data_IF_055923583992
#
_entry.id   IF_055923583992
#
_cell.length_a   1.000
_cell.length_b   1.000
_cell.length_c   1.000
_cell.angle_alpha   90.00
_cell.angle_beta   90.00
_cell.angle_gamma   90.00
#
_symmetry.space_group_name_H-M   'P 1'
#
loop_
_entity.id
_entity.type
_entity.pdbx_description
1 polymer ?
#
# COMPACT_ATOMS: atom_id res chain seq x y z
N UNK A 1 -21.22 -2.94 -19.94
CA UNK A 1 -20.15 -2.11 -20.56
C UNK A 1 -18.86 -2.75 -20.86
N UNK A 2 -17.93 -1.54 -21.12
CA UNK A 2 -16.51 -1.64 -21.44
C UNK A 2 -15.84 -1.99 -20.10
N UNK A 3 -16.15 -1.87 -18.39
CA UNK A 3 -15.49 -2.50 -17.87
C UNK A 3 -14.17 -1.64 -17.25
N UNK A 4 -13.58 -2.14 -16.35
CA UNK A 4 -12.39 -1.79 -15.04
C UNK A 4 -11.03 -2.53 -15.66
N UNK A 5 -11.18 -3.17 -16.28
CA UNK A 5 -10.27 -4.38 -17.07
C UNK A 5 -9.06 -3.91 -16.56
N UNK A 6 -8.52 -2.87 -16.80
CA UNK A 6 -7.45 -1.79 -17.20
C UNK A 6 -6.41 -1.78 -15.37
N UNK A 7 -7.99 -1.12 -14.24
CA UNK A 7 -7.73 -0.92 -13.27
C UNK A 7 -7.36 -2.30 -12.20
N UNK A 8 -7.92 -3.12 -12.57
CA UNK A 8 -7.63 -4.51 -12.18
C UNK A 8 -5.98 -5.15 -12.88
N UNK A 9 -5.85 -4.91 -14.13
CA UNK A 9 -4.90 -5.29 -14.83
C UNK A 9 -3.15 -5.33 -14.05
N UNK A 10 -3.32 -4.24 -13.69
CA UNK A 10 -2.42 -2.87 -13.42
C UNK A 10 -1.61 -3.17 -11.81
N UNK A 11 -2.57 -4.62 -11.53
CA UNK A 11 -2.45 -4.94 -9.72
C UNK A 11 -1.73 -6.48 -10.28
N UNK A 12 -1.50 -6.97 -11.24
CA UNK A 12 -1.46 -8.71 -11.39
C UNK A 12 -0.61 -8.67 -13.19
N UNK A 13 -0.55 -7.62 -13.40
CA UNK A 13 0.75 -7.65 -15.20
C UNK A 13 1.77 -6.90 -14.75
N UNK A 14 2.97 -7.46 -15.83
CA UNK A 14 4.37 -6.73 -15.87
C UNK A 14 5.01 -6.26 -14.84
N UNK A 15 4.74 -7.42 -13.79
CA UNK A 15 5.80 -7.52 -12.48
C UNK A 15 5.79 -5.95 -11.60
N UNK A 16 5.14 -5.03 -11.78
CA UNK A 16 5.30 -3.44 -11.69
C UNK A 16 4.76 -3.67 -10.16
N UNK A 17 4.12 -4.47 -9.58
CA UNK A 17 3.53 -4.31 -7.99
C UNK A 17 4.36 -5.47 -7.27
N UNK A 18 4.90 -6.78 -8.18
CA UNK A 18 5.88 -7.52 -7.51
C UNK A 18 7.42 -6.92 -7.01
N UNK A 19 7.91 -6.36 -8.00
CA UNK A 19 9.32 -5.41 -8.69
C UNK A 19 9.14 -4.51 -6.68
N UNK A 20 7.54 -4.07 -6.43
CA UNK A 20 7.96 -2.76 -5.46
C UNK A 20 8.11 -3.48 -3.83
N UNK A 21 6.52 -4.74 -4.29
CA UNK A 21 6.38 -5.63 -2.70
C UNK A 21 8.14 -6.30 -2.69
N UNK A 22 9.19 -7.19 -3.13
CA UNK A 22 9.83 -7.65 -3.16
C UNK A 22 11.02 -6.77 -2.82
N UNK A 23 10.85 -5.48 -3.07
CA UNK A 23 12.00 -4.34 -3.16
C UNK A 23 11.67 -4.44 -1.11
N UNK A 24 10.63 -4.25 -0.74
CA UNK A 24 10.12 -3.82 0.81
C UNK A 24 10.55 -4.89 1.01
N UNK A 25 10.55 -6.55 0.46
CA UNK A 25 10.68 -8.10 1.60
C UNK A 25 11.90 -7.57 1.83
N UNK A 26 13.07 -7.18 0.97
CA UNK A 26 14.50 -6.99 1.23
C UNK A 26 14.89 -5.83 2.12
N UNK A 27 14.49 -5.07 1.98
CA UNK A 27 13.85 -4.12 3.09
C UNK A 27 13.82 -4.28 4.53
N UNK A 28 12.52 -4.88 5.11
CA UNK A 28 12.09 -5.21 5.98
C UNK A 28 13.11 -6.36 6.27
N UNK A 29 13.36 -7.08 5.86
CA UNK A 29 14.72 -7.97 6.03
C UNK A 29 15.69 -7.88 6.37
N UNK A 30 16.36 -6.56 6.00
CA UNK A 30 17.89 -5.85 6.55
C UNK A 30 17.55 -5.04 7.20
N UNK A 31 15.94 -4.47 7.70
CA UNK A 31 16.02 -3.64 8.66
C UNK A 31 15.63 -4.14 10.35
N UNK A 32 14.55 -5.15 9.71
CA UNK A 32 14.45 -5.15 11.10
C UNK A 32 14.16 -7.27 11.55
N UNK A 33 15.99 -8.07 11.20
CA UNK A 33 15.95 -8.93 11.45
C UNK A 33 15.57 -9.67 10.35
N UNK A 34 15.17 -9.95 9.71
CA UNK A 34 14.12 -10.71 8.68
C UNK A 34 12.63 -10.94 9.22
N UNK A 35 12.34 -9.67 9.75
CA UNK A 35 10.86 -9.71 10.00
C UNK A 35 9.81 -10.48 9.01
N UNK A 36 10.35 -9.92 7.13
CA UNK A 36 9.24 -10.19 6.41
C UNK A 36 9.56 -11.90 5.98
N UNK A 37 10.62 -13.06 6.48
CA UNK A 37 10.23 -14.02 6.74
C UNK A 37 8.90 -14.51 7.69
N UNK A 38 9.09 -15.97 6.61
CA UNK A 38 7.39 -16.98 7.35
C UNK A 38 8.15 -16.74 8.96
N UNK A 39 7.27 -17.02 9.72
CA UNK A 39 7.04 -16.90 11.38
C UNK A 39 6.23 -15.88 12.46
N UNK A 40 6.06 -16.71 13.23
CA UNK A 40 5.28 -15.72 14.26
C UNK A 40 6.16 -14.96 15.46
N UNK A 41 7.30 -15.49 15.97
CA UNK A 41 7.94 -14.89 16.51
C UNK A 41 8.92 -13.92 16.33
N UNK A 42 9.10 -13.98 14.74
CA UNK A 42 10.16 -12.38 14.28
C UNK A 42 9.36 -11.59 13.67
N UNK A 43 8.23 -10.96 14.15
CA UNK A 43 7.24 -10.00 13.96
C UNK A 43 7.55 -8.64 14.70
N UNK A 44 7.21 -7.45 14.13
CA UNK A 44 7.93 -6.33 14.90
C UNK A 44 6.16 -6.05 15.67
N UNK A 45 6.75 -4.93 16.50
CA UNK A 45 5.58 -4.91 17.32
C UNK A 45 4.96 -3.70 15.96
N UNK A 46 3.50 -3.56 16.11
CA UNK A 46 2.20 -2.72 15.01
C UNK A 46 2.39 -1.72 15.67
N UNK A 47 3.43 -0.26 15.18
CA UNK A 47 3.82 0.76 15.79
C UNK A 47 3.46 1.77 14.90
N UNK A 48 2.94 3.13 14.82
CA UNK A 48 2.94 4.47 13.73
C UNK A 48 4.56 4.46 13.03
N UNK A 49 5.42 4.07 13.93
CA UNK A 49 6.83 4.30 13.70
C UNK A 49 7.15 3.21 12.44
N UNK A 50 7.05 2.32 13.38
CA UNK A 50 7.08 1.41 12.16
C UNK A 50 6.23 1.43 10.72
N UNK A 51 5.00 1.85 10.81
CA UNK A 51 3.87 2.08 9.65
C UNK A 51 4.60 2.94 9.07
N UNK A 52 4.96 4.25 9.45
CA UNK A 52 5.77 5.66 8.89
C UNK A 52 6.50 4.89 8.00
N UNK A 53 7.70 4.40 8.66
CA UNK A 53 9.47 3.85 8.52
C UNK A 53 8.96 2.76 6.82
N UNK A 54 8.29 1.90 6.81
CA UNK A 54 8.22 0.75 5.76
C UNK A 54 7.02 1.45 4.60
N UNK A 55 5.86 2.14 4.97
CA UNK A 55 5.05 2.77 4.11
C UNK A 55 5.81 3.40 3.58
N UNK A 56 7.05 4.64 3.98
CA UNK A 56 7.22 5.78 3.57
C UNK A 56 8.12 4.99 2.40
N UNK A 57 9.21 4.22 3.32
CA UNK A 57 10.41 3.76 1.80
C UNK A 57 10.00 3.10 0.88
N UNK A 58 8.43 2.16 0.98
CA UNK A 58 7.90 1.85 -0.16
C UNK A 58 7.47 2.59 -1.11
N UNK A 59 6.86 3.52 -0.56
CA UNK A 59 6.18 4.68 -1.36
C UNK A 59 7.36 5.30 -2.49
N UNK A 60 7.77 5.72 -1.36
CA UNK A 60 9.32 6.39 -2.25
C UNK A 60 9.48 5.36 -3.50
N UNK A 61 10.38 4.21 -2.99
CA UNK A 61 10.71 3.50 -4.08
C UNK A 61 10.14 3.37 -5.30
N UNK A 62 8.55 2.92 -5.16
CA UNK A 62 7.66 3.23 -5.98
C UNK A 62 7.55 3.96 -6.99
N UNK A 63 7.09 5.13 -6.32
CA UNK A 63 6.89 6.48 -7.15
C UNK A 63 8.17 6.87 -8.39
N UNK A 64 9.74 6.94 -7.78
CA UNK A 64 10.85 6.56 -8.30
C UNK A 64 11.50 6.01 -9.18
N UNK A 65 10.67 4.67 -8.96
CA UNK A 65 10.63 3.36 -10.31
C UNK A 65 9.65 3.86 -11.62
N UNK A 66 8.55 4.53 -11.27
CA UNK A 66 7.94 5.17 -12.05
C UNK A 66 8.77 6.60 -12.65
N UNK A 67 9.24 7.27 -12.35
CA UNK A 67 9.49 8.38 -12.45
C UNK A 67 10.90 7.95 -13.33
N UNK A 68 11.83 6.91 -13.25
CA UNK A 68 13.49 6.61 -13.52
C UNK A 68 12.88 5.52 -15.06
N UNK A 69 11.81 4.91 -15.10
CA UNK A 69 10.99 4.04 -15.81
C UNK A 69 10.41 4.64 -16.38
N UNK A 70 9.77 5.44 -17.87
CA UNK A 70 8.78 5.94 -18.39
C UNK A 70 7.69 4.96 -19.19
N UNK A 71 8.47 3.92 -19.19
CA UNK A 71 7.63 2.79 -19.84
C UNK A 71 6.50 1.98 -18.71
N UNK A 72 6.86 2.13 -17.40
CA UNK A 72 6.05 1.70 -16.08
C UNK A 72 4.85 2.83 -16.22
N UNK A 73 5.26 4.26 -16.12
CA UNK A 73 4.60 5.24 -16.08
C UNK A 73 3.37 5.37 -17.16
N UNK A 74 4.03 5.22 -18.67
CA UNK A 74 3.03 4.90 -19.80
C UNK A 74 1.89 3.18 -19.47
N UNK A 75 2.64 2.45 -19.01
CA UNK A 75 2.06 0.75 -18.84
C UNK A 75 0.71 1.64 -17.57
N UNK A 76 1.20 1.96 -16.98
CA UNK A 76 0.26 2.51 -16.00
C UNK A 76 -0.10 3.53 -15.60
N UNK A 77 -0.83 4.08 -17.30
CA UNK A 77 -0.76 5.64 -17.65
C UNK A 77 -1.89 6.07 -16.38
N UNK A 78 -2.71 5.59 -16.07
CA UNK A 78 -4.19 5.96 -15.05
C UNK A 78 -3.48 6.12 -13.94
N UNK A 79 -3.52 7.33 -12.89
CA UNK A 79 -3.10 7.47 -11.58
C UNK A 79 -3.57 6.72 -10.41
N UNK A 80 -4.35 6.23 -11.12
CA UNK A 80 -5.41 5.20 -9.88
C UNK A 80 -4.89 3.57 -10.18
N UNK A 81 -4.41 3.60 -11.32
CA UNK A 81 -3.79 1.93 -10.98
C UNK A 81 -2.00 2.45 -10.57
N UNK A 82 -1.61 3.32 -10.43
CA UNK A 82 0.18 3.57 -9.75
C UNK A 82 -0.76 3.67 -8.37
N UNK A 83 -1.40 4.09 -8.00
CA UNK A 83 -2.42 4.24 -6.38
C UNK A 83 -2.41 3.25 -5.99
N UNK A 84 -2.75 2.07 -6.55
CA UNK A 84 -3.09 1.00 -5.88
C UNK A 84 -2.03 0.45 -5.94
N UNK A 85 -1.29 0.20 -6.68
CA UNK A 85 0.16 -0.66 -7.11
C UNK A 85 0.77 -0.14 -5.67
N UNK A 86 1.53 0.88 -5.57
CA UNK A 86 1.73 1.99 -4.63
C UNK A 86 1.50 1.52 -3.19
N UNK A 87 0.35 1.67 -3.11
CA UNK A 87 -0.68 1.48 -1.45
C UNK A 87 -0.44 -0.31 -1.06
N UNK A 88 -0.49 -0.85 -2.55
CA UNK A 88 -0.92 -2.46 -1.88
C UNK A 88 0.67 -2.79 -1.54
N UNK A 89 2.24 -2.56 -2.13
CA UNK A 89 3.12 -2.51 -1.92
C UNK A 89 3.73 -2.21 -0.41
N UNK A 90 3.02 -0.97 -0.10
CA UNK A 90 3.32 -0.29 1.16
C UNK A 90 2.66 -0.94 1.95
N UNK A 91 1.05 -1.60 2.12
CA UNK A 91 0.04 -2.13 3.05
C UNK A 91 0.42 -3.57 3.11
N UNK A 92 1.08 -4.44 1.92
CA UNK A 92 1.56 -5.30 2.11
C UNK A 92 2.59 -5.79 3.31
N UNK A 93 4.02 -5.19 2.52
CA UNK A 93 4.84 -4.95 3.36
C UNK A 93 4.97 -4.59 5.10
N UNK A 94 4.32 -3.94 5.01
CA UNK A 94 4.03 -3.28 6.91
C UNK A 94 3.06 -4.80 7.46
N UNK A 95 1.92 -5.15 6.28
CA UNK A 95 1.35 -6.40 7.39
C UNK A 95 2.34 -7.50 7.54
N UNK A 96 3.41 -7.66 6.28
CA UNK A 96 4.59 -8.67 6.39
C UNK A 96 5.04 -8.95 7.77
N UNK A 97 5.96 -7.22 7.55
CA UNK A 97 6.59 -6.97 8.74
C UNK A 97 6.03 -7.14 10.45
N UNK A 98 4.75 -6.87 10.81
CA UNK A 98 4.17 -7.08 11.60
C UNK A 98 3.36 -8.00 12.31
N UNK A 99 2.79 -8.37 11.40
CA UNK A 99 1.51 -9.50 11.39
C UNK A 99 0.53 -9.10 12.00
N UNK A 100 -0.03 -7.78 11.33
CA UNK A 100 -1.11 -7.00 11.53
C UNK A 100 -1.82 -6.17 10.43
N UNK A 101 -2.71 -6.63 9.99
CA UNK A 101 -3.37 -6.66 8.96
C UNK A 101 -4.32 -4.96 8.88
N UNK A 102 -4.33 -4.61 9.98
CA UNK A 102 -4.62 -3.31 10.34
C UNK A 102 -3.31 -2.23 10.10
N UNK A 103 -2.40 -2.57 10.65
CA UNK A 103 -0.98 -1.87 10.47
C UNK A 103 -0.89 -2.01 9.39
N UNK A 104 -0.77 -3.00 7.92
CA UNK A 104 -1.33 -2.71 6.62
C UNK A 104 -2.15 -1.90 6.32
N UNK A 105 -2.96 -1.66 6.79
CA UNK A 105 -4.17 -0.61 6.55
C UNK A 105 -3.57 0.73 6.86
N UNK A 106 -3.12 1.21 7.62
CA UNK A 106 -2.05 2.79 7.96
C UNK A 106 -1.16 2.63 6.99
N UNK A 107 -0.79 1.59 6.24
CA UNK A 107 0.33 1.93 5.63
C UNK A 107 0.36 2.38 4.14
N UNK A 108 -1.10 1.28 3.59
CA UNK A 108 -1.94 1.60 2.21
C UNK A 108 -2.58 2.92 2.28
N UNK A 109 -2.91 3.66 3.64
CA UNK A 109 -3.63 5.15 3.46
C UNK A 109 -2.45 6.11 3.38
N UNK A 110 -1.35 5.79 4.55
CA UNK A 110 0.18 7.09 4.61
C UNK A 110 0.32 6.64 2.83
N UNK A 111 0.66 5.71 2.72
CA UNK A 111 1.21 5.32 0.63
C UNK A 111 0.37 6.26 0.16
N UNK A 112 -0.86 6.38 0.14
CA UNK A 112 -1.97 7.54 -0.82
C UNK A 112 -1.77 8.79 -0.28
N UNK A 113 -1.30 9.17 1.00
CA UNK A 113 -1.05 10.34 1.31
C UNK A 113 0.14 11.20 0.64
N UNK A 114 1.41 10.13 0.87
CA UNK A 114 2.51 10.36 0.47
C UNK A 114 2.04 10.72 -1.27
N UNK A 115 2.10 10.09 -1.79
CA UNK A 115 1.90 9.93 -3.49
C UNK A 115 0.96 11.05 -4.22
N UNK A 116 -0.02 11.35 -2.98
CA UNK A 116 -1.24 12.52 -3.65
C UNK A 116 0.11 14.11 -3.63
N UNK A 117 0.61 14.15 -2.51
CA UNK A 117 1.86 15.50 -1.85
C UNK A 117 3.02 15.30 -3.26
N UNK A 118 3.79 14.27 -3.52
CA UNK A 118 4.68 13.81 -4.26
C UNK A 118 4.42 14.13 -5.71
N UNK A 119 3.01 13.57 -6.66
CA UNK A 119 2.92 14.10 -7.59
C UNK A 119 1.53 15.07 -7.70
N UNK A 120 1.39 15.31 -7.14
CA UNK A 120 -0.16 16.60 -7.39
C UNK A 120 -0.92 16.33 -7.73
N UNK A 121 -1.21 15.00 -7.59
CA UNK A 121 -2.38 13.88 -8.21
C UNK A 121 -2.43 12.52 -7.51
N UNK A 122 -3.42 11.69 -7.86
CA UNK A 122 -3.51 10.51 -6.91
C UNK A 122 -4.57 9.81 -8.31
N UNK A 123 -5.45 9.77 -7.60
CA UNK A 123 -6.31 8.50 -9.25
C UNK A 123 -8.18 9.60 -9.56
N UNK A 124 -8.71 8.82 -10.51
CA UNK A 124 -9.85 9.61 -10.44
C UNK A 124 -10.55 9.92 -9.67
N UNK A 125 -11.59 10.97 -9.94
CA UNK A 125 -12.64 11.79 -9.33
C UNK A 125 -13.06 10.67 -8.51
N UNK A 126 -12.87 10.89 -6.76
CA UNK A 126 -13.53 9.93 -5.82
C UNK A 126 -13.18 8.69 -5.52
N UNK A 127 -11.93 8.43 -6.42
CA UNK A 127 -10.80 7.39 -6.02
C UNK A 127 -10.58 7.38 -4.34
N UNK A 128 -10.30 8.09 -3.38
CA UNK A 128 -9.60 8.70 -2.59
C UNK A 128 -10.84 9.06 -1.42
N UNK A 129 -11.76 8.97 -1.40
CA UNK A 129 -13.02 8.47 -0.73
C UNK A 129 -13.07 7.89 0.77
N UNK A 130 -12.26 6.74 0.28
CA UNK A 130 -11.85 5.55 1.41
C UNK A 130 -10.18 5.83 2.13
N UNK A 131 -9.96 6.34 1.27
CA UNK A 131 -8.13 6.43 1.64
C UNK A 131 -8.34 7.98 2.70
N UNK A 132 -9.03 9.24 1.90
CA UNK A 132 -9.15 9.97 3.19
C UNK A 132 -9.95 10.10 4.25
N UNK A 133 -10.85 8.87 4.62
CA UNK A 133 -11.14 8.51 5.58
C UNK A 133 -10.54 7.52 6.50
N UNK A 134 -10.01 7.01 5.40
CA UNK A 134 -8.85 5.51 6.01
C UNK A 134 -8.12 5.61 7.66
N UNK A 135 -7.57 6.64 7.11
CA UNK A 135 -6.57 6.62 8.45
C UNK A 135 -7.00 6.77 9.80
N UNK A 136 -7.77 7.56 9.74
CA UNK A 136 -8.67 7.26 11.28
C UNK A 136 -9.70 6.43 11.40
N UNK A 137 -9.89 5.80 10.23
CA UNK A 137 -10.94 4.70 10.57
C UNK A 137 -9.90 2.91 10.86
N UNK A 138 -8.91 3.34 10.47
CA UNK A 138 -8.24 1.45 11.02
C UNK A 138 -7.98 1.26 12.13
N UNK A 139 -8.08 1.86 13.13
CA UNK A 139 -8.40 1.89 14.35
C UNK A 139 -9.65 2.28 15.67
N UNK A 140 -10.36 2.96 14.64
CA UNK A 140 -11.83 2.94 14.98
C UNK A 140 -12.31 2.00 16.03
N UNK A 141 -13.06 2.03 16.70
CA UNK A 141 -14.06 1.37 17.66
C UNK A 141 -15.96 1.72 17.31
N UNK A 142 -16.08 2.65 16.50
CA UNK A 142 -17.14 2.68 16.56
C UNK A 142 -17.88 2.08 15.64
N UNK A 143 -19.03 2.04 15.60
CA UNK A 143 -20.16 1.22 14.96
C UNK A 143 -19.97 0.91 13.63
N UNK A 144 -19.91 1.39 12.86
CA UNK A 144 -19.89 1.53 11.10
C UNK A 144 -18.34 1.92 10.78
N UNK A 145 -17.46 2.39 11.58
CA UNK A 145 -16.01 2.12 11.60
C UNK A 145 -15.18 1.44 12.35
N UNK A 146 -15.25 0.62 13.29
CA UNK A 146 -14.06 -0.26 13.70
C UNK A 146 -14.07 -1.62 13.55
N UNK A 147 -13.65 -1.77 12.18
CA UNK A 147 -13.21 -3.72 12.00
C UNK A 147 -12.06 -3.88 11.73
N UNK A 148 -11.54 -4.86 12.08
CA UNK A 148 -10.55 -5.68 11.79
C UNK A 148 -10.15 -6.02 10.25
N UNK A 149 -9.25 -6.04 9.13
CA UNK A 149 -8.89 -6.20 8.07
C UNK A 149 -9.61 -7.33 7.27
N UNK A 150 -9.52 -8.29 7.85
CA UNK A 150 -9.82 -9.47 7.47
C UNK A 150 -11.20 -10.07 7.80
N UNK A 151 -12.17 -8.64 8.56
CA UNK A 151 -13.35 -9.34 8.29
C UNK A 151 -13.95 -7.79 7.67
N UNK A 152 -13.23 -7.13 7.24
CA UNK A 152 -13.80 -6.03 6.09
C UNK A 152 -14.40 -6.93 5.09
N UNK A 153 -14.82 -5.70 4.12
CA UNK A 153 -15.15 -6.05 2.26
C UNK A 153 -15.65 -5.05 1.87
N UNK A 154 -16.37 -5.24 0.43
CA UNK A 154 -16.84 -4.28 -0.42
C UNK A 154 -18.21 -3.60 0.46
N UNK A 155 -18.67 -3.91 1.31
CA UNK A 155 -19.71 -3.39 2.02
C UNK A 155 -19.35 -3.41 3.23
N UNK A 156 -18.40 -2.69 3.67
CA UNK A 156 -17.57 -1.95 4.69
C UNK A 156 -17.60 -0.66 4.50
#
# INVERSE_FOLDING_TARGET
GVGFTQYATAAYTNNILDDNLYYNVDYINDKYDGAANKGTDNKVNATMDVVKDIATESTIYGIENYEKYPTALEDHFGGSQRATVLSAAAGSAASLATGNANAGLSAWYLSMYLHKEALGRLGFFGFDLQDQCGATNVFSFQSDEGLPHELRGPNY
#
